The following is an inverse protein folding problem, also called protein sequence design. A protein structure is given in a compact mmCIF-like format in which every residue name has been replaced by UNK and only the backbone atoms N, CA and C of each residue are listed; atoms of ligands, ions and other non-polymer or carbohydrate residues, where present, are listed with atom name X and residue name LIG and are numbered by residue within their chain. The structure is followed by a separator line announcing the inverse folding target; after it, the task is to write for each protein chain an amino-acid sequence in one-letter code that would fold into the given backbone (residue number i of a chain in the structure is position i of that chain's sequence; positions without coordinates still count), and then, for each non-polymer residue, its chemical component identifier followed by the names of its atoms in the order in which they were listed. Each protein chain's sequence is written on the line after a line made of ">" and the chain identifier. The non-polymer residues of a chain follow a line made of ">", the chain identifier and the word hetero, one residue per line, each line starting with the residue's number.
data_IF_990561686803
#
_entry.id   IF_990561686803
#
_cell.length_a   1.000
_cell.length_b   1.000
_cell.length_c   1.000
_cell.angle_alpha   90.00
_cell.angle_beta   90.00
_cell.angle_gamma   90.00
#
_symmetry.space_group_name_H-M   'P 1'
#
loop_
_entity.id
_entity.type
_entity.pdbx_description
1 polymer ?
#
# COMPACT_ATOMS: atom_id res chain seq x y z
N UNK A 1 -18.04 12.17 -23.91
CA UNK A 1 -19.09 11.20 -24.60
C UNK A 1 -19.82 11.14 -23.31
N UNK A 2 -21.23 11.30 -23.45
CA UNK A 2 -22.72 11.26 -22.42
C UNK A 2 -22.06 9.70 -22.06
N UNK A 3 -22.21 9.78 -20.62
CA UNK A 3 -22.49 8.23 -19.66
C UNK A 3 -24.34 8.25 -19.84
N UNK A 4 -24.63 6.76 -20.18
CA UNK A 4 -25.44 6.12 -20.78
C UNK A 4 -26.35 5.77 -19.50
N UNK A 5 -27.90 6.16 -19.70
CA UNK A 5 -28.11 6.61 -18.35
C UNK A 5 -29.02 5.44 -18.31
N UNK A 6 -28.35 4.09 -18.95
CA UNK A 6 -28.74 2.73 -18.44
C UNK A 6 -27.69 2.30 -17.79
N UNK A 7 -26.75 2.58 -18.03
CA UNK A 7 -25.44 2.16 -16.73
C UNK A 7 -26.09 2.50 -15.20
N UNK A 8 -26.57 3.33 -15.03
CA UNK A 8 -26.59 4.16 -14.10
C UNK A 8 -27.67 3.23 -13.04
N UNK A 9 -28.80 2.83 -14.04
CA UNK A 9 -30.13 2.14 -13.11
C UNK A 9 -29.33 0.60 -12.89
N UNK A 10 -28.22 0.09 -14.11
CA UNK A 10 -27.55 -1.10 -13.43
C UNK A 10 -27.24 -1.30 -12.02
N UNK A 11 -26.59 -0.09 -11.77
CA UNK A 11 -25.82 0.13 -10.01
C UNK A 11 -27.09 0.01 -9.10
N UNK A 12 -27.91 0.57 -9.52
CA UNK A 12 -29.57 1.04 -8.23
C UNK A 12 -29.64 -0.26 -8.09
N UNK A 13 -29.43 -1.30 -8.83
CA UNK A 13 -30.37 -2.89 -8.15
C UNK A 13 -29.65 -3.95 -7.79
N UNK A 14 -28.63 -3.83 -7.71
CA UNK A 14 -27.53 -4.18 -6.80
C UNK A 14 -27.07 -3.33 -4.89
N UNK A 15 -28.32 -2.79 -4.59
CA UNK A 15 -28.08 -1.91 -3.46
C UNK A 15 -29.32 -3.01 -2.84
N UNK A 16 -30.51 -3.83 -3.45
CA UNK A 16 -31.08 -4.41 -2.41
C UNK A 16 -31.56 -5.54 -1.67
N UNK A 17 -29.88 -5.33 -1.79
CA UNK A 17 -29.73 -6.51 -0.40
C UNK A 17 -28.24 -6.39 0.24
N UNK A 18 -27.99 -5.16 1.01
CA UNK A 18 -27.31 -4.76 1.79
C UNK A 18 -26.21 -6.84 2.50
N UNK A 19 -25.75 -7.20 2.20
CA UNK A 19 -24.91 -8.16 3.42
C UNK A 19 -24.47 -7.24 4.11
N UNK A 20 -25.37 -7.97 5.52
CA UNK A 20 -24.88 -6.83 6.88
C UNK A 20 -23.22 -7.21 7.15
N UNK A 21 -22.52 -6.36 7.45
CA UNK A 21 -21.24 -7.13 7.27
C UNK A 21 -21.47 -7.96 8.50
N UNK A 22 -20.72 -9.28 8.43
CA UNK A 22 -20.57 -10.73 9.18
C UNK A 22 -19.34 -9.98 10.47
N UNK A 23 -19.85 -10.24 11.16
CA UNK A 23 -19.64 -9.66 12.58
C UNK A 23 -18.45 -11.82 13.08
N UNK A 24 -17.49 -12.14 12.67
CA UNK A 24 -17.05 -13.03 13.84
C UNK A 24 -17.08 -12.59 15.14
N UNK A 25 -16.72 -13.35 16.14
CA UNK A 25 -16.48 -13.32 17.67
C UNK A 25 -15.69 -12.06 17.90
N UNK A 26 -15.57 -11.24 19.05
CA UNK A 26 -14.61 -10.26 19.43
C UNK A 26 -13.23 -10.95 19.74
N UNK A 27 -12.26 -10.17 19.57
CA UNK A 27 -10.72 -10.87 19.88
C UNK A 27 -10.78 -10.89 21.83
N UNK A 28 -10.03 -12.06 22.15
CA UNK A 28 -9.46 -11.37 23.38
C UNK A 28 -8.96 -10.12 23.72
N UNK A 29 -9.06 -9.18 24.33
CA UNK A 29 -8.42 -7.92 24.63
C UNK A 29 -6.80 -7.90 24.22
N UNK A 30 -6.62 -6.80 23.24
CA UNK A 30 -5.21 -6.71 22.96
C UNK A 30 -4.73 -7.75 21.68
N UNK A 31 -5.47 -8.56 21.26
CA UNK A 31 -4.38 -9.27 19.89
C UNK A 31 -4.77 -8.11 18.95
N UNK A 32 -3.26 -8.51 17.89
CA UNK A 32 -3.00 -7.60 16.81
C UNK A 32 -4.06 -8.06 15.77
N UNK A 33 -4.77 -7.00 14.99
CA UNK A 33 -5.66 -7.30 14.12
C UNK A 33 -4.74 -6.76 12.86
N UNK A 34 -5.12 -7.27 11.64
CA UNK A 34 -4.42 -6.62 10.20
C UNK A 34 -5.66 -6.46 9.56
N UNK A 35 -5.11 -5.49 8.18
CA UNK A 35 -6.18 -5.36 7.23
C UNK A 35 -5.57 -6.01 5.88
N UNK A 36 -6.44 -6.60 5.70
CA UNK A 36 -5.66 -6.82 3.56
C UNK A 36 -6.93 -6.56 2.49
N UNK A 37 -6.35 -6.38 1.52
CA UNK A 37 -7.25 -6.45 0.26
C UNK A 37 -7.79 -8.32 -0.21
N UNK A 38 -8.80 -8.67 -0.24
CA UNK A 38 -8.63 -10.30 -1.76
C UNK A 38 -10.23 -10.12 -2.38
N UNK A 39 -9.78 -11.65 -2.76
CA UNK A 39 -11.16 -11.96 -3.47
C UNK A 39 -11.59 -13.56 -3.03
N UNK A 40 -12.68 -13.10 -2.12
CA UNK A 40 -13.63 -14.30 -1.82
C UNK A 40 -14.34 -14.93 -2.47
N UNK A 41 -14.65 -16.14 -3.25
CA UNK A 41 -15.37 -16.55 -3.83
C UNK A 41 -16.17 -15.63 -5.28
N UNK A 42 -15.61 -14.86 -5.42
CA UNK A 42 -15.75 -14.13 -6.93
C UNK A 42 -15.99 -12.79 -6.19
N UNK A 43 -16.16 -12.55 -5.25
CA UNK A 43 -16.51 -11.27 -4.02
C UNK A 43 -15.05 -10.54 -3.63
N UNK A 44 -14.71 -9.19 -4.28
CA UNK A 44 -13.46 -8.10 -3.79
C UNK A 44 -14.70 -7.87 -2.32
N UNK A 45 -13.24 -7.75 -1.94
CA UNK A 45 -13.41 -7.85 -0.51
C UNK A 45 -12.55 -7.09 0.57
N UNK A 46 -12.32 -6.09 1.44
CA UNK A 46 -11.48 -5.08 2.51
C UNK A 46 -12.18 -6.39 3.35
N UNK A 47 -10.73 -6.91 4.08
CA UNK A 47 -10.87 -7.71 6.00
C UNK A 47 -10.43 -7.31 6.82
N UNK A 48 -10.81 -7.23 7.96
CA UNK A 48 -9.62 -7.16 8.98
C UNK A 48 -9.78 -8.32 9.75
N UNK A 49 -8.51 -9.11 10.20
CA UNK A 49 -8.44 -10.51 10.41
C UNK A 49 -7.56 -10.49 11.75
N UNK A 50 -7.49 -11.26 12.69
CA UNK A 50 -6.43 -11.63 13.14
C UNK A 50 -5.36 -12.97 13.30
N UNK A 51 -4.03 -12.47 13.70
CA UNK A 51 -2.64 -13.20 13.27
C UNK A 51 -3.00 -14.49 13.06
N UNK A 52 -4.17 -15.45 13.67
CA UNK A 52 -4.65 -16.87 13.38
C UNK A 52 -5.37 -16.76 11.81
N UNK A 53 -5.87 -16.03 11.02
CA UNK A 53 -6.56 -15.82 9.70
C UNK A 53 -7.83 -15.74 9.28
N UNK A 54 -8.61 -15.72 11.41
CA UNK A 54 -9.77 -15.40 11.20
C UNK A 54 -9.99 -13.83 11.09
N UNK A 55 -11.19 -13.99 9.91
CA UNK A 55 -12.11 -13.00 9.78
C UNK A 55 -13.09 -11.75 10.80
N UNK A 56 -12.41 -11.04 11.15
CA UNK A 56 -13.06 -9.80 12.29
C UNK A 56 -14.33 -9.28 11.54
N UNK A 57 -13.82 -8.60 10.50
CA UNK A 57 -15.17 -7.22 9.73
C UNK A 57 -14.60 -7.95 8.11
N UNK A 58 -15.69 -7.90 7.51
CA UNK A 58 -15.52 -7.88 6.02
C UNK A 58 -16.46 -6.93 5.35
N UNK A 59 -15.61 -6.47 4.54
CA UNK A 59 -16.22 -4.82 3.85
C UNK A 59 -16.45 -5.62 2.53
N UNK A 60 -17.56 -5.29 2.14
CA UNK A 60 -17.62 -5.51 0.58
C UNK A 60 -16.71 -4.49 -0.25
N UNK A 61 -16.17 -4.09 -1.13
CA UNK A 61 -16.11 -3.59 -2.41
C UNK A 61 -16.44 -3.95 -4.09
N UNK A 62 -17.11 -2.71 -4.64
CA UNK A 62 -17.48 -2.60 -5.93
C UNK A 62 -16.29 -3.41 -7.27
N UNK A 63 -14.81 -3.00 -6.84
CA UNK A 63 -13.95 -3.87 -7.19
C UNK A 63 -12.93 -3.82 -6.29
N UNK A 64 -11.85 -4.74 -7.20
CA UNK A 64 -10.53 -4.79 -6.32
C UNK A 64 -9.83 -3.69 -5.54
N UNK A 65 -9.60 -4.06 -4.30
CA UNK A 65 -8.97 -2.73 -3.62
C UNK A 65 -7.63 -3.56 -3.58
N UNK A 66 -6.59 -2.23 -3.24
CA UNK A 66 -5.14 -2.44 -3.09
C UNK A 66 -4.61 -2.04 -1.71
N UNK A 67 -4.11 -1.02 -1.51
CA UNK A 67 -3.83 -0.68 -0.14
C UNK A 67 -4.74 0.44 0.95
N UNK A 68 -4.40 0.79 2.31
CA UNK A 68 -5.07 1.14 3.32
C UNK A 68 -4.50 2.63 3.73
N UNK A 69 -5.55 3.61 4.05
CA UNK A 69 -4.86 4.74 4.73
C UNK A 69 -5.62 4.03 6.06
N UNK A 70 -4.79 4.05 7.54
CA UNK A 70 -5.24 3.56 8.51
C UNK A 70 -5.21 4.42 9.72
N UNK A 71 -6.58 5.12 10.52
CA UNK A 71 -6.64 5.68 12.32
C UNK A 71 -6.86 5.15 13.00
N UNK A 72 -5.29 4.42 13.34
CA UNK A 72 -5.75 3.33 14.48
C UNK A 72 -6.79 4.41 16.03
N UNK A 73 -6.32 5.39 16.52
CA UNK A 73 -7.55 6.07 17.17
C UNK A 73 -8.18 6.35 16.93
N UNK A 74 -8.66 7.02 15.71
CA UNK A 74 -10.36 6.91 15.18
C UNK A 74 -11.05 5.85 14.97
N UNK A 75 -9.94 4.77 15.22
CA UNK A 75 -11.02 3.58 14.83
C UNK A 75 -11.22 3.68 13.30
N UNK A 76 -10.98 3.55 12.55
CA UNK A 76 -11.49 3.80 11.00
C UNK A 76 -10.03 3.35 10.01
N UNK A 77 -10.62 2.82 8.80
CA UNK A 77 -9.27 3.02 7.87
C UNK A 77 -10.43 3.01 6.50
N UNK A 78 -9.49 3.76 5.62
CA UNK A 78 -9.80 4.43 4.00
C UNK A 78 -9.01 2.74 3.03
N UNK A 79 -9.92 2.21 2.59
CA UNK A 79 -9.55 0.91 1.46
C UNK A 79 -9.57 1.91 0.25
N UNK A 80 -8.58 2.06 -0.61
CA UNK A 80 -8.64 2.37 -2.09
C UNK A 80 -8.35 1.10 -3.43
N UNK A 81 -9.26 1.47 -4.36
CA UNK A 81 -9.64 0.67 -5.47
C UNK A 81 -7.95 0.54 -6.33
N UNK A 82 -7.46 -0.90 -6.87
CA UNK A 82 -6.41 -1.04 -7.59
C UNK A 82 -5.82 -0.35 -8.80
N UNK A 83 -5.29 0.44 -8.78
CA UNK A 83 -5.05 1.26 -10.54
C UNK A 83 -5.38 0.66 -11.65
N UNK A 84 -6.19 1.54 -12.40
CA UNK A 84 -6.57 2.67 -12.04
C UNK A 84 -7.84 2.66 -10.78
N UNK A 85 -8.26 3.40 -9.85
CA UNK A 85 -8.61 3.28 -8.64
C UNK A 85 -9.47 4.23 -8.62
N UNK A 86 -10.94 3.80 -8.96
CA UNK A 86 -12.08 4.51 -9.32
C UNK A 86 -12.60 4.67 -7.80
N UNK A 87 -12.06 4.35 -6.74
CA UNK A 87 -13.28 4.02 -5.50
C UNK A 87 -11.99 4.32 -3.92
N UNK A 88 -12.67 4.47 -3.20
CA UNK A 88 -12.02 4.57 -2.07
C UNK A 88 -13.04 4.57 -0.82
N UNK A 89 -13.21 3.52 -0.07
CA UNK A 89 -14.02 3.33 0.99
C UNK A 89 -13.56 3.35 2.26
N UNK A 90 -13.87 4.48 2.78
CA UNK A 90 -14.17 4.90 4.40
C UNK A 90 -15.06 3.84 4.88
N UNK A 91 -14.28 2.96 6.05
CA UNK A 91 -15.33 2.81 7.31
C UNK A 91 -15.09 2.30 8.53
N UNK A 92 -15.18 1.74 9.42
CA UNK A 92 -15.05 1.53 11.29
C UNK A 92 -14.09 0.68 11.00
N UNK A 93 -13.43 -0.23 11.95
CA UNK A 93 -12.46 -0.93 12.47
C UNK A 93 -13.51 -1.73 13.53
N UNK A 94 -14.39 -0.96 14.20
CA UNK A 94 -15.54 -1.60 14.72
C UNK A 94 -16.90 -2.10 13.93
N UNK A 95 -16.89 -1.61 13.03
CA UNK A 95 -18.08 -2.26 11.94
C UNK A 95 -19.16 -1.40 11.90
N UNK A 96 -19.08 -0.63 12.76
CA UNK A 96 -20.62 1.10 12.99
C UNK A 96 -20.14 2.08 11.59
N UNK A 97 -21.30 2.40 11.21
CA UNK A 97 -21.96 3.01 10.33
C UNK A 97 -21.71 2.70 8.93
N UNK A 98 -21.42 1.36 8.34
CA UNK A 98 -21.21 0.79 7.25
C UNK A 98 -20.33 1.40 5.92
N UNK A 99 -19.91 1.49 4.85
CA UNK A 99 -18.60 2.00 4.54
C UNK A 99 -19.42 3.59 3.87
N UNK A 100 -18.48 3.98 3.87
CA UNK A 100 -18.82 5.63 3.20
C UNK A 100 -18.22 5.58 2.06
N UNK A 101 -18.47 5.95 0.66
CA UNK A 101 -17.71 5.90 -0.19
C UNK A 101 -17.07 7.61 0.11
N UNK A 102 -15.61 8.12 -0.29
CA UNK A 102 -15.42 8.89 -0.59
C UNK A 102 -15.28 9.58 -1.92
N UNK A 103 -15.58 11.18 -2.38
CA UNK A 103 -16.05 11.56 -3.71
C UNK A 103 -14.50 11.55 -4.35
N UNK A 104 -14.99 10.94 -5.70
CA UNK A 104 -13.77 11.24 -6.61
C UNK A 104 -13.78 12.24 -7.87
N UNK A 105 -13.07 12.69 -7.90
CA UNK A 105 -12.79 14.10 -8.84
C UNK A 105 -12.75 13.38 -10.65
N UNK A 106 -13.34 14.16 -11.26
CA UNK A 106 -13.74 13.57 -12.53
C UNK A 106 -12.48 13.10 -13.14
N UNK A 107 -11.60 14.41 -12.86
CA UNK A 107 -10.23 14.77 -13.30
C UNK A 107 -8.92 14.03 -12.84
N UNK A 108 -9.32 13.24 -11.48
CA UNK A 108 -8.67 12.16 -10.78
C UNK A 108 -9.17 10.88 -10.90
N UNK A 109 -7.91 9.86 -10.52
CA UNK A 109 -8.19 8.64 -10.09
C UNK A 109 -6.96 8.75 -8.92
N UNK A 110 -7.30 7.81 -7.79
CA UNK A 110 -6.93 6.85 -6.38
C UNK A 110 -5.63 6.48 -7.43
N UNK A 111 -4.33 6.22 -7.29
CA UNK A 111 -3.04 5.17 -7.38
C UNK A 111 -3.44 4.18 -6.13
N UNK A 112 -4.44 4.34 -4.94
CA UNK A 112 -4.24 3.12 -4.44
C UNK A 112 -3.81 3.39 -2.81
N UNK A 113 -3.56 4.26 -2.16
CA UNK A 113 -3.02 4.83 -1.23
C UNK A 113 -3.23 5.85 -0.71
N UNK A 114 -3.03 6.17 0.55
CA UNK A 114 -3.16 7.37 1.68
C UNK A 114 -2.85 7.09 2.87
N UNK A 115 -2.65 8.57 3.60
CA UNK A 115 -2.02 8.71 4.52
C UNK A 115 -3.06 9.29 5.42
N UNK A 116 -3.74 9.19 6.63
CA UNK A 116 -4.14 10.37 7.97
C UNK A 116 -3.03 10.95 8.55
N UNK A 117 -3.50 12.20 8.93
CA UNK A 117 -2.52 13.53 9.18
C UNK A 117 -3.21 14.51 9.54
N UNK A 118 -3.00 15.39 10.95
CA UNK A 118 -3.51 16.38 11.54
C UNK A 118 -4.82 15.78 12.46
N UNK A 119 -4.07 14.32 13.32
CA UNK A 119 -4.80 14.06 14.49
C UNK A 119 -5.67 12.83 13.82
N UNK A 120 -6.00 12.98 12.36
CA UNK A 120 -6.45 11.60 11.94
C UNK A 120 -8.01 13.14 11.04
N UNK A 121 -7.90 14.24 11.45
CA UNK A 121 -8.59 15.42 10.80
C UNK A 121 -8.67 15.24 9.09
N UNK A 122 -7.66 15.13 8.60
CA UNK A 122 -7.20 15.23 7.40
C UNK A 122 -6.75 13.90 6.92
N UNK A 123 -7.48 13.57 5.48
CA UNK A 123 -6.96 12.71 5.10
C UNK A 123 -6.12 12.62 3.39
N UNK A 124 -4.96 12.33 3.35
CA UNK A 124 -4.08 12.67 1.99
C UNK A 124 -3.96 11.17 0.99
N UNK A 125 -4.20 10.81 0.41
CA UNK A 125 -5.20 10.47 -0.79
C UNK A 125 -3.75 10.60 -2.32
N UNK A 126 -2.95 9.55 -2.50
CA UNK A 126 -2.39 9.63 -3.79
C UNK A 126 -2.77 9.26 -4.84
N UNK A 127 -3.03 10.53 -6.07
CA UNK A 127 -4.24 11.15 -7.06
C UNK A 127 -2.69 11.36 -8.14
N UNK A 128 -3.21 10.92 -9.38
CA UNK A 128 -2.96 11.63 -10.53
C UNK A 128 -3.58 12.76 -10.93
N UNK A 129 -3.00 13.65 -11.33
CA UNK A 129 -3.68 14.83 -11.90
C UNK A 129 -3.34 14.68 -13.87
N UNK A 130 -4.31 13.66 -14.10
CA UNK A 130 -3.74 13.36 -15.73
C UNK A 130 -4.06 14.05 -16.65
N UNK A 131 -4.79 15.37 -16.37
CA UNK A 131 -4.83 16.75 -17.67
C UNK A 131 -3.19 17.17 -17.34
N UNK A 132 -3.03 17.28 -16.59
CA UNK A 132 -1.68 18.40 -15.92
C UNK A 132 -0.97 17.29 -16.46
N UNK A 133 -0.78 15.81 -16.07
CA UNK A 133 0.14 15.24 -16.16
C UNK A 133 1.12 15.02 -14.94
N UNK A 134 0.71 15.28 -13.84
CA UNK A 134 1.31 15.62 -12.55
C UNK A 134 1.18 14.89 -11.18
N UNK A 135 1.57 14.66 -10.08
CA UNK A 135 1.10 13.81 -9.04
C UNK A 135 0.51 14.95 -8.03
N UNK A 136 -0.25 14.30 -7.08
CA UNK A 136 -0.82 15.04 -6.46
C UNK A 136 -0.97 13.99 -5.52
N UNK A 137 -1.20 14.85 -3.90
CA UNK A 137 -2.42 13.98 -2.20
C UNK A 137 -3.54 14.83 -2.88
N UNK A 138 -4.37 14.30 -2.57
CA UNK A 138 -5.73 15.31 -2.68
C UNK A 138 -6.40 15.01 -1.38
N UNK A 139 -6.62 15.74 -0.56
CA UNK A 139 -6.87 16.36 0.64
C UNK A 139 -8.66 16.10 1.23
N UNK A 140 -8.81 15.15 1.85
CA UNK A 140 -10.02 15.07 2.49
C UNK A 140 -10.41 15.44 3.87
N UNK A 141 -11.49 16.11 4.24
CA UNK A 141 -11.84 16.43 5.51
C UNK A 141 -12.54 15.43 5.90
N UNK A 142 -11.60 14.56 7.09
CA UNK A 142 -11.93 13.49 7.88
C UNK A 142 -12.07 13.62 8.83
N UNK A 143 -12.53 14.88 9.59
CA UNK A 143 -13.11 15.10 10.68
C UNK A 143 -14.79 14.53 11.21
N UNK A 144 -14.95 14.66 12.37
CA UNK A 144 -16.64 14.70 12.90
C UNK A 144 -17.50 15.30 11.73
N UNK A 145 -18.35 15.14 11.03
CA UNK A 145 -19.64 15.59 9.84
C UNK A 145 -18.85 16.07 8.90
N UNK A 146 -17.66 16.34 8.57
CA UNK A 146 -16.52 16.23 7.49
C UNK A 146 -17.17 15.42 6.22
N UNK A 147 -17.27 14.18 6.12
CA UNK A 147 -17.75 13.27 5.68
C UNK A 147 -16.79 13.17 4.23
N UNK A 148 -15.29 13.45 4.58
CA UNK A 148 -14.61 12.93 3.63
C UNK A 148 -14.87 14.20 2.34
N UNK A 149 -15.27 15.15 2.77
CA UNK A 149 -14.92 15.87 1.53
C UNK A 149 -13.71 16.44 1.15
N UNK A 150 -13.48 16.79 -0.34
CA UNK A 150 -12.36 17.12 -0.83
C UNK A 150 -12.28 18.96 -0.65
N UNK A 151 -10.50 19.14 0.55
CA UNK A 151 -10.94 20.31 0.83
C UNK A 151 -9.66 20.95 0.07
N UNK A 152 -8.60 20.42 -0.77
CA UNK A 152 -7.62 20.87 -1.19
C UNK A 152 -6.68 19.45 -1.69
N UNK A 153 -5.52 19.91 -2.19
CA UNK A 153 -4.38 19.30 -2.94
C UNK A 153 -3.05 19.53 -2.56
N UNK A 154 -2.01 18.36 -2.28
CA UNK A 154 -0.55 18.89 -2.04
C UNK A 154 0.24 18.66 -3.70
N UNK A 155 1.11 19.03 -4.62
CA UNK A 155 1.93 18.90 -5.64
C UNK A 155 2.67 17.62 -4.79
N UNK A 156 3.33 16.40 -5.76
CA UNK A 156 3.94 15.46 -4.82
C UNK A 156 5.38 16.17 -5.08
N UNK A 157 5.88 16.93 -6.19
CA UNK A 157 7.18 16.97 -6.77
C UNK A 157 7.55 16.34 -7.61
N UNK A 158 6.64 15.34 -8.28
CA UNK A 158 6.78 13.95 -9.16
C UNK A 158 5.42 13.45 -10.21
N UNK A 159 5.93 12.61 -10.72
CA UNK A 159 4.55 12.18 -11.53
C UNK A 159 4.11 10.43 -10.73
N UNK A 160 3.29 10.02 -10.62
CA UNK A 160 2.36 9.03 -10.62
C UNK A 160 3.06 8.52 -8.80
N UNK A 161 2.47 9.11 -7.97
CA UNK A 161 2.86 8.89 -6.42
C UNK A 161 1.73 7.68 -6.50
N UNK A 162 2.90 6.57 -5.85
CA UNK A 162 2.61 5.39 -5.74
C UNK A 162 1.71 5.23 -4.34
N UNK A 163 2.97 6.07 -3.01
CA UNK A 163 2.45 5.31 -1.77
C UNK A 163 2.67 6.76 -1.03
N UNK A 164 2.31 6.91 0.19
CA UNK A 164 2.55 8.40 0.71
C UNK A 164 2.27 7.30 2.20
N UNK A 165 3.45 7.80 3.34
CA UNK A 165 3.04 7.59 4.39
C UNK A 165 3.78 9.04 5.66
N UNK A 166 2.84 9.19 6.02
CA UNK A 166 3.63 10.22 7.40
C UNK A 166 4.72 9.76 8.40
N UNK A 167 5.53 10.72 8.38
CA UNK A 167 6.86 10.33 9.06
C UNK A 167 6.47 10.57 10.56
N UNK A 168 7.75 9.99 11.64
CA UNK A 168 7.28 10.00 13.05
C UNK A 168 6.86 11.33 13.51
N UNK A 169 7.90 12.47 12.59
CA UNK A 169 7.34 13.56 13.76
C UNK A 169 5.88 13.87 13.35
N UNK A 170 4.90 13.68 12.88
CA UNK A 170 3.81 14.04 12.60
C UNK A 170 3.65 15.05 11.60
N UNK A 171 4.80 15.39 11.20
CA UNK A 171 4.46 17.01 10.27
C UNK A 171 4.71 16.74 8.83
N UNK A 172 5.92 16.00 8.91
CA UNK A 172 5.82 15.47 6.91
C UNK A 172 5.34 14.21 6.52
N UNK A 173 5.06 14.42 5.17
CA UNK A 173 4.74 13.36 4.16
C UNK A 173 6.00 13.26 3.12
N UNK A 174 6.61 11.43 3.59
CA UNK A 174 6.96 11.02 2.42
C UNK A 174 6.14 10.10 1.06
N UNK A 175 6.79 10.66 0.15
CA UNK A 175 5.46 9.91 -1.30
C UNK A 175 6.75 9.20 -2.03
N UNK A 176 6.28 8.16 -2.34
CA UNK A 176 6.86 7.39 -3.44
C UNK A 176 6.55 8.08 -4.92
N UNK A 177 7.09 8.78 -5.43
CA UNK A 177 7.19 9.01 -7.27
C UNK A 177 7.14 8.25 -7.83
N UNK A 178 6.68 7.35 -8.67
CA UNK A 178 7.02 6.03 -9.41
C UNK A 178 7.75 6.68 -10.60
N UNK A 179 7.14 7.86 -11.29
CA UNK A 179 7.81 8.73 -12.32
C UNK A 179 7.08 8.30 -13.50
N UNK A 180 5.83 7.19 -13.57
CA UNK A 180 5.24 6.94 -14.32
C UNK A 180 4.20 7.59 -15.11
N UNK A 181 4.04 7.79 -16.05
CA UNK A 181 2.74 8.89 -16.56
C UNK A 181 2.03 7.78 -16.88
N UNK A 182 0.61 8.28 -16.58
CA UNK A 182 -0.61 6.82 -17.53
C UNK A 182 -1.51 8.36 -17.53
N UNK A 183 -2.23 7.61 -18.40
CA UNK A 183 -3.50 8.50 -18.60
C UNK A 183 -4.84 7.44 -19.18
N UNK A 184 -5.69 7.69 -18.50
CA UNK A 184 -6.88 6.84 -18.33
C UNK A 184 -7.63 6.81 -20.11
N UNK A 185 -7.80 7.45 -21.19
CA UNK A 185 -7.68 6.97 -22.56
C UNK A 185 -6.73 6.31 -23.07
N UNK A 186 -5.48 5.88 -22.43
CA UNK A 186 -4.72 4.35 -22.83
C UNK A 186 -4.38 3.89 -21.79
N UNK A 187 -5.32 3.49 -20.83
CA UNK A 187 -5.23 2.44 -20.29
C UNK A 187 -4.05 2.34 -19.31
N UNK A 188 -3.25 1.10 -19.16
CA UNK A 188 -2.34 0.89 -18.83
C UNK A 188 -0.25 1.28 -19.41
N UNK A 189 -1.10 2.00 -20.56
CA UNK A 189 0.18 2.07 -21.04
C UNK A 189 1.23 3.13 -20.52
N UNK A 190 2.51 2.96 -20.36
CA UNK A 190 3.31 3.74 -20.18
C UNK A 190 4.34 5.03 -21.27
N UNK A 191 3.59 6.08 -20.69
CA UNK A 191 3.84 7.17 -21.91
C UNK A 191 5.14 8.07 -21.53
N UNK A 192 6.06 7.65 -21.05
CA UNK A 192 7.25 8.47 -20.54
C UNK A 192 8.52 7.59 -20.14
N UNK A 193 8.62 6.33 -20.58
CA UNK A 193 9.80 5.48 -20.42
C UNK A 193 11.04 6.26 -20.38
N UNK A 194 11.40 6.94 -21.33
CA UNK A 194 12.24 7.69 -21.90
C UNK A 194 12.48 8.63 -20.97
N UNK A 195 12.02 9.41 -20.32
CA UNK A 195 12.23 10.58 -19.32
C UNK A 195 11.56 10.28 -18.30
N UNK A 196 11.42 8.84 -17.34
CA UNK A 196 10.91 8.51 -16.32
C UNK A 196 11.80 9.35 -15.44
N UNK A 197 11.29 9.57 -13.95
CA UNK A 197 11.83 10.36 -13.21
C UNK A 197 11.37 9.89 -12.23
N UNK A 198 11.94 8.83 -11.07
CA UNK A 198 11.51 8.14 -9.75
C UNK A 198 12.08 9.57 -9.25
N UNK A 199 11.12 9.72 -7.53
CA UNK A 199 11.69 10.40 -6.48
C UNK A 199 11.23 10.01 -5.13
N UNK A 200 11.44 9.87 -4.11
CA UNK A 200 11.10 10.37 -3.00
C UNK A 200 11.22 11.93 -2.75
N UNK A 201 9.64 12.05 -2.39
CA UNK A 201 9.98 13.46 -1.65
C UNK A 201 8.87 13.54 -0.50
N UNK A 202 9.44 15.01 0.19
CA UNK A 202 9.29 14.73 1.36
C UNK A 202 8.40 16.27 1.40
N UNK A 203 7.16 16.54 1.99
CA UNK A 203 6.31 17.19 2.20
C UNK A 203 5.76 17.86 3.24
N UNK A 204 5.49 19.05 3.79
CA UNK A 204 5.69 19.36 4.92
C UNK A 204 3.56 19.41 4.89
N UNK A 205 3.16 18.33 5.82
CA UNK A 205 1.69 18.10 5.89
C UNK A 205 0.39 19.53 6.40
N UNK A 206 1.12 20.57 6.98
CA UNK A 206 0.62 21.59 7.17
C UNK A 206 -0.01 22.46 5.88
N UNK A 207 1.34 22.95 5.23
CA UNK A 207 1.44 23.65 4.17
C UNK A 207 1.28 23.53 2.51
N UNK A 208 1.70 21.96 2.61
CA UNK A 208 2.24 21.38 1.22
C UNK A 208 3.30 21.81 0.86
N UNK A 209 4.40 22.18 1.21
CA UNK A 209 5.59 22.40 0.51
C UNK A 209 6.47 21.81 0.29
N UNK A 210 7.15 21.21 -0.69
CA UNK A 210 8.39 20.33 -0.89
C UNK A 210 9.24 21.10 -0.34
N UNK A 211 9.88 20.36 1.15
CA UNK A 211 10.83 20.47 2.03
C UNK A 211 11.72 19.56 1.60
N UNK A 212 11.73 18.73 0.84
CA UNK A 212 13.16 17.70 -0.12
C UNK A 212 12.53 16.70 -1.04
N UNK A 213 13.61 16.49 -2.11
CA UNK A 213 13.12 15.72 -3.19
C UNK A 213 14.18 15.23 -3.93
N UNK A 214 14.22 13.76 -3.11
CA UNK A 214 15.38 12.81 -4.13
C UNK A 214 15.52 11.74 -5.11
N UNK A 215 16.08 12.03 -6.58
CA UNK A 215 15.86 10.89 -7.60
C UNK A 215 17.26 9.87 -7.56
N UNK A 216 16.93 9.04 -8.09
CA UNK A 216 17.78 8.16 -8.40
C UNK A 216 18.71 8.51 -9.19
N UNK A 217 20.03 7.77 -8.96
CA UNK A 217 21.15 7.70 -10.06
C UNK A 217 20.47 7.76 -11.48
N UNK A 218 20.59 8.84 -12.98
CA UNK A 218 20.47 8.81 -14.00
C UNK A 218 20.11 7.40 -14.77
N UNK A 219 21.01 6.70 -14.51
CA UNK A 219 21.16 5.23 -15.16
C UNK A 219 20.34 4.44 -14.48
N UNK A 220 19.87 4.67 -13.50
CA UNK A 220 18.20 4.24 -12.87
C UNK A 220 16.60 4.95 -12.85
N UNK A 221 17.00 5.80 -13.90
CA UNK A 221 15.38 6.77 -14.50
C UNK A 221 14.35 5.61 -14.88
N UNK A 222 14.94 4.21 -14.79
CA UNK A 222 13.29 3.27 -15.48
C UNK A 222 13.18 2.19 -13.94
N UNK A 223 13.90 2.84 -12.67
CA UNK A 223 13.39 2.12 -11.62
C UNK A 223 12.31 2.55 -10.50
N UNK A 224 10.96 2.43 -10.76
CA UNK A 224 9.99 3.10 -10.32
C UNK A 224 9.96 2.93 -8.13
N UNK A 225 10.12 4.00 -8.07
CA UNK A 225 10.04 3.71 -6.41
C UNK A 225 8.65 3.72 -6.05
N UNK A 226 8.08 2.38 -5.48
CA UNK A 226 6.83 2.27 -5.25
C UNK A 226 6.11 2.02 -3.92
N UNK A 227 6.86 1.20 -2.97
CA UNK A 227 6.44 0.61 -1.79
C UNK A 227 7.37 1.32 -0.74
N UNK A 228 6.54 1.53 0.50
CA UNK A 228 7.30 2.51 1.89
C UNK A 228 6.85 1.88 2.84
N UNK A 229 8.18 1.78 4.19
CA UNK A 229 8.22 1.44 5.25
C UNK A 229 8.72 2.34 6.04
N UNK A 230 8.17 2.46 7.40
CA UNK A 230 9.16 3.51 8.07
C UNK A 230 9.85 2.25 9.12
N UNK A 231 11.18 2.70 9.04
CA UNK A 231 12.25 2.11 10.32
C UNK A 231 12.08 2.71 11.89
N UNK A 232 12.16 2.50 12.92
CA UNK A 232 12.32 2.92 14.24
C UNK A 232 13.45 3.92 14.03
N UNK A 233 14.57 3.83 13.41
CA UNK A 233 15.84 4.82 13.19
C UNK A 233 15.22 6.42 12.46
N UNK A 234 13.84 6.61 12.02
CA UNK A 234 12.96 7.34 10.78
C UNK A 234 13.64 7.29 9.88
N UNK A 235 14.09 6.23 8.72
CA UNK A 235 14.30 6.03 7.64
C UNK A 235 13.40 5.54 6.90
N UNK A 236 13.16 5.99 5.60
CA UNK A 236 12.22 5.32 5.05
C UNK A 236 12.86 4.10 4.00
N UNK A 237 12.46 2.64 4.35
CA UNK A 237 12.84 1.97 2.99
C UNK A 237 11.94 1.93 2.07
N UNK A 238 12.73 1.53 1.28
CA UNK A 238 11.58 1.25 -0.38
C UNK A 238 12.36 0.25 -0.96
N UNK A 239 10.36 -0.07 -1.97
CA UNK A 239 10.77 -1.03 -2.61
C UNK A 239 10.55 -0.59 -4.28
N UNK A 240 11.50 -1.02 -5.34
CA UNK A 240 10.84 -0.50 -6.55
C UNK A 240 10.74 -1.18 -7.74
N UNK A 241 10.40 -1.40 -8.35
CA UNK A 241 9.19 -2.29 -9.86
C UNK A 241 10.85 -1.66 -11.28
N UNK A 242 11.38 -2.43 -11.70
CA UNK A 242 12.11 -1.95 -13.00
C UNK A 242 11.64 -1.81 -14.28
N UNK A 243 11.02 -0.91 -14.88
CA UNK A 243 10.49 -0.65 -15.99
C UNK A 243 11.62 -0.63 -17.54
N UNK A 244 12.45 -1.39 -17.15
CA UNK A 244 13.76 -1.58 -18.23
C UNK A 244 13.66 -2.52 -19.06
N UNK A 245 14.64 -3.15 -19.64
CA UNK A 245 14.80 -5.05 -19.92
C UNK A 245 14.68 -5.60 -19.07
N UNK A 246 14.15 -6.70 -19.20
CA UNK A 246 13.80 -7.57 -18.57
C UNK A 246 15.03 -8.95 -18.42
N UNK A 247 16.31 -8.50 -18.29
CA UNK A 247 17.48 -9.28 -18.19
C UNK A 247 17.98 -7.86 -17.38
N UNK A 248 17.84 -7.00 -16.90
CA UNK A 248 19.04 -6.09 -16.49
C UNK A 248 18.22 -6.66 -14.61
N UNK A 249 19.21 -6.03 -13.58
CA UNK A 249 19.38 -6.46 -12.55
C UNK A 249 19.68 -5.06 -11.39
N UNK A 250 19.01 -4.43 -12.00
CA UNK A 250 19.25 -3.13 -10.85
C UNK A 250 18.87 -3.51 -9.54
N UNK A 251 19.49 -2.62 -8.26
CA UNK A 251 18.93 -3.29 -7.14
C UNK A 251 17.37 -2.52 -6.68
N UNK A 252 16.53 -3.39 -5.90
CA UNK A 252 14.95 -3.05 -6.15
C UNK A 252 14.95 -2.40 -4.67
N UNK A 253 15.76 -2.80 -3.89
CA UNK A 253 15.30 -2.04 -2.45
C UNK A 253 16.31 -1.25 -2.01
N UNK A 254 15.67 0.21 -1.24
CA UNK A 254 16.67 0.46 -0.69
C UNK A 254 16.18 1.65 0.51
N UNK A 255 17.46 2.21 0.95
CA UNK A 255 16.75 3.30 2.04
C UNK A 255 17.18 4.82 2.16
N UNK A 256 16.39 5.49 2.74
CA UNK A 256 16.97 6.85 2.66
C UNK A 256 16.44 7.20 4.43
N UNK A 257 17.42 8.10 4.50
CA UNK A 257 17.29 9.21 5.45
C UNK A 257 17.54 10.52 5.28
N UNK A 258 16.00 11.21 5.22
CA UNK A 258 16.07 12.59 5.29
C UNK A 258 17.23 13.56 5.34
N UNK A 259 17.50 14.42 4.34
CA UNK A 259 19.03 14.95 4.64
C UNK A 259 20.35 14.34 3.90
N UNK A 260 20.08 12.89 3.68
CA UNK A 260 21.15 12.12 3.56
C UNK A 260 20.97 11.58 1.64
N UNK A 261 21.74 10.71 1.45
CA UNK A 261 22.00 10.13 0.15
C UNK A 261 21.03 8.94 0.33
N UNK A 262 20.30 8.53 -0.82
CA UNK A 262 19.44 7.52 -1.14
C UNK A 262 20.63 6.09 -0.86
N UNK A 263 20.23 5.02 -0.60
CA UNK A 263 21.06 3.76 -0.25
C UNK A 263 20.47 2.47 -1.58
N UNK A 264 21.18 1.80 -2.02
CA UNK A 264 20.56 0.57 -2.23
C UNK A 264 21.15 -0.78 -2.17
N UNK A 265 20.46 -1.77 -1.81
CA UNK A 265 20.88 -2.59 -1.57
C UNK A 265 20.16 -4.33 -3.02
N UNK A 266 21.57 -4.29 -3.12
CA UNK A 266 21.06 -5.52 -4.17
C UNK A 266 20.94 -6.94 -3.43
N UNK A 267 21.47 -6.95 -2.48
CA UNK A 267 21.40 -8.62 -1.91
C UNK A 267 22.25 -9.24 -2.94
N UNK A 268 22.16 -11.31 -2.67
CA UNK A 268 22.69 -11.82 -3.87
C UNK A 268 22.16 -11.96 -4.71
N UNK A 269 23.03 -12.16 -5.87
CA UNK A 269 22.69 -12.05 -7.52
C UNK A 269 21.57 -13.12 -7.44
N UNK A 270 21.46 -14.17 -6.86
CA UNK A 270 20.30 -15.03 -7.23
C UNK A 270 18.84 -14.80 -6.92
N UNK A 271 18.83 -14.14 -5.48
CA UNK A 271 17.64 -13.61 -4.88
C UNK A 271 17.31 -12.42 -5.67
N UNK A 272 18.29 -11.55 -6.23
CA UNK A 272 18.40 -10.08 -7.15
C UNK A 272 17.29 -10.54 -8.02
N UNK A 273 17.59 -11.73 -8.83
CA UNK A 273 17.12 -13.00 -10.61
C UNK A 273 15.73 -12.91 -10.41
N UNK A 274 15.57 -13.64 -8.98
CA UNK A 274 14.82 -14.55 -8.52
C UNK A 274 13.27 -13.09 -8.37
N UNK A 275 13.83 -11.86 -7.77
CA UNK A 275 12.76 -10.86 -8.06
C UNK A 275 12.00 -10.54 -9.34
N UNK A 276 12.33 -10.98 -10.31
CA UNK A 276 12.34 -10.38 -11.12
C UNK A 276 11.71 -8.80 -12.03
N UNK A 277 12.50 -7.83 -11.54
CA UNK A 277 12.25 -6.74 -11.17
C UNK A 277 10.96 -6.50 -10.91
N UNK A 278 10.69 -6.76 -9.72
CA UNK A 278 9.38 -6.29 -8.71
C UNK A 278 9.21 -6.90 -7.64
N UNK A 279 8.91 -5.85 -6.84
CA UNK A 279 8.73 -5.26 -5.35
C UNK A 279 7.56 -5.21 -5.21
N UNK A 280 6.81 -6.16 -4.40
CA UNK A 280 5.11 -5.96 -4.34
C UNK A 280 4.81 -5.51 -2.67
N UNK A 281 5.70 -5.44 -1.89
CA UNK A 281 4.94 -4.56 -0.68
C UNK A 281 6.69 -4.25 0.09
N UNK A 282 6.47 -4.03 1.00
CA UNK A 282 7.50 -3.58 2.18
C UNK A 282 7.25 -3.37 3.71
N UNK A 283 7.37 -4.31 4.30
CA UNK A 283 7.90 -3.89 5.78
C UNK A 283 8.69 -3.84 6.70
N UNK A 284 8.58 -3.44 8.03
CA UNK A 284 10.07 -3.42 9.29
C UNK A 284 8.91 -4.27 9.81
N UNK A 285 9.53 -4.82 10.92
CA UNK A 285 8.87 -5.92 11.87
C UNK A 285 9.17 -4.83 13.50
N UNK A 286 8.57 -5.55 14.05
CA UNK A 286 8.22 -5.28 15.37
C UNK A 286 9.43 -3.78 16.13
N UNK A 287 10.70 -4.57 16.14
CA UNK A 287 11.42 -3.68 16.77
C UNK A 287 12.27 -2.90 16.07
N UNK A 288 12.09 -2.83 14.57
CA UNK A 288 12.86 -1.88 13.39
C UNK A 288 13.94 -2.75 12.86
N UNK A 289 14.52 -3.97 13.40
CA UNK A 289 15.61 -4.19 13.17
C UNK A 289 15.53 -5.20 11.77
N UNK A 290 14.67 -5.71 11.24
CA UNK A 290 14.28 -6.52 9.90
C UNK A 290 13.54 -5.59 9.02
N UNK A 291 13.81 -5.21 7.53
CA UNK A 291 12.76 -4.88 7.09
C UNK A 291 12.59 -6.67 5.95
N UNK A 292 11.27 -6.43 5.41
CA UNK A 292 10.93 -7.56 4.75
C UNK A 292 10.47 -7.12 3.49
N UNK A 293 10.55 -7.36 2.34
CA UNK A 293 10.20 -6.99 0.92
C UNK A 293 9.86 -8.45 0.15
N UNK A 294 8.61 -8.49 -0.55
CA UNK A 294 8.13 -9.08 -1.18
C UNK A 294 8.10 -9.01 -2.83
N UNK A 295 8.26 -10.13 -2.94
CA UNK A 295 8.20 -10.17 -5.08
C UNK A 295 7.34 -11.34 -5.56
N UNK A 296 5.80 -11.18 -5.85
CA UNK A 296 4.82 -11.82 -6.17
C UNK A 296 5.18 -12.60 -7.31
N UNK A 297 5.76 -12.05 -8.23
CA UNK A 297 6.36 -12.44 -9.18
C UNK A 297 7.66 -12.96 -9.24
N UNK A 298 8.13 -13.45 -8.46
CA UNK A 298 9.21 -13.42 -8.12
C UNK A 298 9.20 -15.21 -7.51
N UNK A 299 7.67 -15.24 -7.01
CA UNK A 299 7.29 -15.92 -6.07
C UNK A 299 8.05 -16.10 -4.58
N UNK A 300 8.56 -15.22 -3.51
CA UNK A 300 9.75 -14.83 -2.48
C UNK A 300 9.24 -13.72 -1.72
N UNK A 301 9.55 -14.33 -0.36
CA UNK A 301 9.68 -12.46 0.50
C UNK A 301 11.33 -12.73 0.73
N UNK A 302 11.96 -11.36 0.70
CA UNK A 302 13.25 -11.39 1.31
C UNK A 302 13.33 -10.55 2.47
N UNK A 303 14.48 -11.16 3.28
CA UNK A 303 14.64 -9.97 4.77
C UNK A 303 15.61 -9.11 4.80
N UNK A 304 15.94 -8.05 5.60
CA UNK A 304 17.42 -7.38 5.26
C UNK A 304 17.74 -7.26 6.32
N UNK A 305 18.68 -7.08 6.84
CA UNK A 305 19.46 -6.13 8.19
C UNK A 305 19.11 -4.87 8.43
N UNK A 306 17.68 -4.02 8.75
CA UNK A 306 17.95 -2.70 9.01
C UNK A 306 18.87 -1.22 9.14
N UNK A 307 20.25 -2.21 9.79
CA UNK A 307 20.97 -1.81 10.12
C UNK A 307 22.05 -1.32 8.72
N UNK A 308 22.28 -2.76 8.38
CA UNK A 308 23.70 -3.07 7.55
C UNK A 308 23.23 -3.13 5.65
N UNK A 309 21.80 -3.24 5.59
CA UNK A 309 21.66 -3.51 4.15
C UNK A 309 21.73 -4.56 3.82
N UNK A 310 21.95 -5.85 4.87
CA UNK A 310 22.53 -6.70 4.45
C UNK A 310 21.80 -7.89 4.04
N UNK A 311 21.32 -9.02 3.10
CA UNK A 311 20.56 -9.88 3.37
C UNK A 311 20.46 -11.23 4.35
N UNK A 312 19.58 -11.20 4.90
CA UNK A 312 19.31 -12.28 6.21
C UNK A 312 19.28 -13.64 5.20
N UNK A 313 17.99 -13.55 4.64
CA UNK A 313 17.44 -15.04 4.40
C UNK A 313 16.57 -14.10 3.55
N UNK A 314 15.76 -15.61 3.11
CA UNK A 314 14.37 -15.83 1.99
C UNK A 314 13.60 -16.86 2.32
N UNK A 315 12.09 -16.49 1.98
CA UNK A 315 11.13 -17.33 2.23
C UNK A 315 10.50 -17.65 0.58
N UNK A 316 10.37 -18.67 0.27
CA UNK A 316 9.61 -19.13 -0.56
C UNK A 316 8.12 -19.19 -0.82
N UNK A 317 7.19 -18.06 -1.31
CA UNK A 317 5.89 -18.13 -1.50
C UNK A 317 5.44 -18.08 -2.58
N UNK A 318 5.00 -18.93 -3.49
CA UNK A 318 4.40 -18.47 -4.65
C UNK A 318 3.50 -17.61 -4.72
N UNK A 319 3.14 -16.52 -5.67
CA UNK A 319 2.02 -15.35 -5.44
C UNK A 319 2.13 -14.89 -4.42
N UNK A 320 3.56 -14.60 -3.62
CA UNK A 320 3.74 -14.28 -2.13
C UNK A 320 3.47 -12.76 -2.11
N UNK A 321 2.56 -12.19 -1.42
CA UNK A 321 2.52 -10.44 -1.87
C UNK A 321 2.45 -10.11 -0.64
N UNK A 322 1.33 -10.11 0.28
CA UNK A 322 1.21 -9.46 1.37
C UNK A 322 2.43 -9.28 2.35
N UNK A 323 3.27 -8.79 3.38
CA UNK A 323 3.71 -8.65 4.41
C UNK A 323 3.52 -7.81 5.37
N UNK A 324 3.07 -8.55 6.57
CA UNK A 324 3.10 -7.26 7.36
C UNK A 324 3.86 -7.66 9.05
N UNK A 325 4.36 -6.92 9.82
CA UNK A 325 4.81 -7.76 10.98
C UNK A 325 4.05 -8.12 12.04
N UNK A 326 4.64 -9.39 12.20
CA UNK A 326 4.21 -10.43 13.39
C UNK A 326 3.51 -9.36 14.88
N UNK A 327 2.68 -10.06 15.25
CA UNK A 327 2.10 -9.67 16.65
C UNK A 327 3.47 -9.29 17.37
N UNK A 328 4.28 -10.60 17.40
CA UNK A 328 5.54 -10.79 18.11
C UNK A 328 6.62 -10.40 16.96
N UNK A 329 7.85 -11.46 17.33
CA UNK A 329 8.86 -11.04 16.54
C UNK A 329 8.41 -12.11 14.71
N UNK A 330 9.38 -11.48 13.67
CA UNK A 330 9.26 -11.70 12.73
C UNK A 330 7.69 -11.25 11.88
N UNK A 331 7.61 -12.17 10.73
CA UNK A 331 6.08 -11.60 9.99
C UNK A 331 5.14 -12.74 9.42
N UNK A 332 4.05 -12.11 9.45
CA UNK A 332 2.73 -12.46 8.71
C UNK A 332 3.07 -12.35 7.16
N UNK A 333 2.98 -13.51 6.28
CA UNK A 333 3.07 -12.98 4.93
C UNK A 333 1.58 -13.85 4.09
N UNK A 334 1.05 -13.07 3.04
CA UNK A 334 -0.06 -13.47 2.53
C UNK A 334 0.20 -14.02 1.19
N UNK A 335 -0.48 -14.75 0.14
CA UNK A 335 -0.44 -15.16 -1.29
C UNK A 335 -1.59 -15.05 -2.08
N UNK A 336 -1.74 -14.83 -3.28
CA UNK A 336 -2.51 -14.51 -4.36
C UNK A 336 -3.57 -15.87 -4.64
N UNK A 337 -2.40 -17.18 -3.87
CA UNK A 337 -3.20 -18.58 -3.95
C UNK A 337 -3.70 -18.83 -2.72
N UNK A 338 -4.21 -17.84 -1.63
CA UNK A 338 -4.77 -17.85 -0.49
C UNK A 338 -4.19 -18.34 0.53
N UNK A 339 -2.98 -18.63 0.81
CA UNK A 339 -1.75 -18.81 1.70
C UNK A 339 -1.84 -17.80 2.50
N UNK A 340 -1.98 -18.18 3.90
CA UNK A 340 -0.97 -17.28 4.85
C UNK A 340 0.19 -18.15 5.34
N UNK A 341 1.04 -17.18 6.14
CA UNK A 341 2.34 -18.20 6.99
C UNK A 341 2.59 -17.16 8.01
N UNK A 342 2.96 -17.71 8.80
CA UNK A 342 3.98 -17.15 10.09
C UNK A 342 5.33 -17.48 9.69
N UNK A 343 5.76 -16.01 9.98
CA UNK A 343 7.41 -16.78 9.55
C UNK A 343 8.31 -16.02 10.60
N UNK A 344 9.08 -16.23 10.95
CA UNK A 344 10.62 -15.69 11.96
C UNK A 344 10.93 -14.81 10.97
N UNK A 345 11.53 -13.87 11.98
CA UNK A 345 12.33 -12.23 11.66
C UNK A 345 13.64 -12.54 9.82
N UNK A 346 13.84 -13.90 9.89
CA UNK A 346 14.96 -14.07 8.74
C UNK A 346 14.23 -15.32 7.92
N UNK A 347 12.88 -15.76 7.79
CA UNK A 347 12.40 -16.72 7.63
C UNK A 347 13.06 -18.19 8.04
N UNK A 348 13.85 -18.32 9.18
CA UNK A 348 14.32 -19.13 9.66
C UNK A 348 13.33 -20.58 10.03
N UNK A 349 12.10 -20.28 10.47
CA UNK A 349 10.91 -21.34 10.53
C UNK A 349 9.88 -20.79 9.82
N UNK A 350 9.08 -21.25 9.78
CA UNK A 350 7.67 -20.82 9.00
C UNK A 350 6.44 -22.02 9.19
N UNK A 351 5.17 -21.47 10.11
CA UNK A 351 4.40 -21.83 10.46
C UNK A 351 3.34 -21.47 9.42
N UNK A 352 2.36 -22.58 8.74
CA UNK A 352 1.38 -22.59 7.70
C UNK A 352 0.24 -21.61 9.28
N UNK A 353 -0.21 -20.80 8.73
CA UNK A 353 -1.24 -20.09 8.98
C UNK A 353 -2.91 -20.19 8.57
N UNK A 354 -2.98 -20.34 7.31
CA UNK A 354 -4.35 -20.48 6.18
C UNK A 354 -3.65 -21.43 5.07
N UNK A 355 -4.01 -21.83 4.48
CA UNK A 355 -3.59 -23.15 3.84
C UNK A 355 -3.98 -22.61 2.40
N UNK A 356 -3.51 -22.78 1.08
CA UNK A 356 -3.48 -21.93 -0.40
C UNK A 356 -4.86 -22.85 -0.78
N UNK A 357 -5.64 -21.61 -1.16
CA UNK A 357 -7.41 -21.92 -1.37
C UNK A 357 -7.80 -21.44 -2.88
N UNK A 358 -8.35 -21.73 -3.52
CA UNK A 358 -9.11 -21.51 -4.94
C UNK A 358 -10.03 -20.31 -4.98
N UNK A 359 -10.53 -20.48 -3.38
CA UNK A 359 -11.96 -19.42 -3.29
C UNK A 359 -11.44 -18.20 -2.99
N UNK A 360 -9.95 -18.38 -2.46
CA UNK A 360 -9.42 -17.09 -1.53
C UNK A 360 -8.30 -16.67 -2.12
N UNK A 361 -7.86 -15.35 -3.26
CA UNK A 361 -6.62 -14.67 -3.14
C UNK A 361 -6.50 -13.26 -2.57
N UNK A 362 -5.11 -12.75 -2.00
CA UNK A 362 -4.72 -12.20 -1.44
C UNK A 362 -4.02 -10.92 -2.12
N UNK A 363 -4.58 -9.30 -1.63
CA UNK A 363 -4.20 -8.27 -3.01
C UNK A 363 -2.27 -8.07 -1.91
N UNK A 364 -1.74 -7.35 -2.87
CA UNK A 364 -0.29 -7.44 -2.12
C UNK A 364 -0.27 -6.70 -0.83
N UNK A 365 -0.98 -5.72 -0.59
CA UNK A 365 -1.14 -4.77 1.21
C UNK A 365 -1.68 -5.84 1.98
N UNK A 366 -0.93 -6.45 3.19
CA UNK A 366 -1.31 -7.00 4.48
C UNK A 366 -0.82 -5.81 5.80
N UNK A 367 -1.14 -4.58 6.72
CA UNK A 367 -1.04 -3.69 7.13
C UNK A 367 -1.80 -3.87 8.64
N UNK A 368 -0.91 -4.26 9.77
CA UNK A 368 -0.83 -4.74 10.87
C UNK A 368 -1.99 -3.13 11.06
N UNK A 369 -2.89 -2.92 11.79
CA UNK A 369 -3.57 -2.11 12.65
C UNK A 369 -2.98 -2.66 13.89
N UNK A 370 -2.18 -1.25 14.50
CA UNK A 370 -1.60 -0.97 15.85
C UNK A 370 -2.88 -0.95 16.99
N UNK A 371 -2.54 -1.73 17.87
CA UNK A 371 -3.15 -1.75 19.20
C UNK A 371 -3.25 -0.21 20.21
N UNK A 372 -4.55 0.57 20.15
CA UNK A 372 -4.24 1.24 21.28
C UNK A 372 -2.73 1.66 22.29
N UNK A 373 -2.46 2.65 22.14
CA UNK A 373 -1.23 3.13 23.30
C UNK A 373 -1.96 3.47 24.27
#
# INVERSE_FOLDING_TARGET
>A
MAIDRRGFLSLAAALGLAPGAAWAAAPEDGAALYLSARKRGGRDEAVLLDGAGNDRLVVPMPARGHSFAIDPAGRRAVVFGRQPGFFALAFSLGGEGGPQELPLNDERHFFGHGAFLDGGRLLAATENDFEAGRGVLGLYDASPGGNYRRVGEFDTGGIGPHEVVLMPDGKTLCVANGGILTHPDYGKLELNLDTMRPSLAYIDAASGALLEKEELAPELHRLSIRHLALAADGCVWFGCQYMGPAADRPALVGRHRRGGRLELFEGPAQTLRQMRNYVGSVAVDAAGAVVATSSPVGGQVIYWDAASGRCLGTTELADGCGVAPAADEGFLLSSGLGAMLRVEAAGTEQKPVLAPSRELSWDNHFRKVAARA
#
